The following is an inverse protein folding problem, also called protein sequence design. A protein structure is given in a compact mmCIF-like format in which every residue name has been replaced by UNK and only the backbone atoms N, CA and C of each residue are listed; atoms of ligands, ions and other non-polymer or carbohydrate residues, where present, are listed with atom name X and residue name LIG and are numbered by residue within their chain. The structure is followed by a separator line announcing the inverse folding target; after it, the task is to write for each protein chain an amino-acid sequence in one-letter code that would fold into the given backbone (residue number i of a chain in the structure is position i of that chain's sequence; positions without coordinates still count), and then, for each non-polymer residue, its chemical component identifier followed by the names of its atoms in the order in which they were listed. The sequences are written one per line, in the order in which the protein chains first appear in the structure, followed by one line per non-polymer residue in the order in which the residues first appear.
data_IF_752878612917
#
_entry.id   IF_752878612917
#
_cell.length_a   1.000
_cell.length_b   1.000
_cell.length_c   1.000
_cell.angle_alpha   90.00
_cell.angle_beta   90.00
_cell.angle_gamma   90.00
#
_symmetry.space_group_name_H-M   'P 1'
#
loop_
_entity.id
_entity.type
_entity.pdbx_description
1 polymer ?
#
# COMPACT_ATOMS: atom_id res chain seq x y z
N UNK A 1 -8.11 -12.89 -10.17
CA UNK A 1 -8.64 -12.09 -8.83
C UNK A 1 -10.40 -11.41 -9.12
N UNK A 2 -10.85 -11.58 -7.99
CA UNK A 2 -12.39 -11.45 -8.55
C UNK A 2 -12.65 -9.79 -8.85
N UNK A 3 -13.82 -10.00 -10.18
CA UNK A 3 -14.31 -8.23 -10.31
C UNK A 3 -14.95 -7.53 -9.62
N UNK A 4 -15.97 -8.35 -8.48
CA UNK A 4 -16.97 -7.59 -7.77
C UNK A 4 -16.24 -6.47 -6.27
N UNK A 5 -14.84 -6.68 -6.16
CA UNK A 5 -14.73 -5.55 -4.99
C UNK A 5 -13.87 -4.47 -5.55
N UNK A 6 -13.78 -3.69 -6.83
CA UNK A 6 -13.63 -2.72 -7.37
C UNK A 6 -14.56 -1.90 -7.94
N UNK A 7 -15.81 -1.72 -6.87
CA UNK A 7 -16.80 -0.51 -7.71
C UNK A 7 -16.40 0.74 -7.69
N UNK A 8 -17.16 1.37 -8.62
CA UNK A 8 -17.20 2.79 -8.89
C UNK A 8 -17.21 3.81 -7.28
N UNK A 9 -17.76 3.17 -6.91
CA UNK A 9 -17.94 4.22 -5.10
C UNK A 9 -16.29 4.13 -4.51
N UNK A 10 -16.02 2.52 -4.61
CA UNK A 10 -14.33 2.24 -4.46
C UNK A 10 -13.78 3.43 -4.69
N UNK A 11 -13.40 3.40 -6.23
CA UNK A 11 -12.53 4.42 -6.77
C UNK A 11 -12.78 6.08 -6.06
N UNK A 12 -13.68 6.46 -6.00
CA UNK A 12 -14.53 7.40 -5.91
C UNK A 12 -14.08 8.42 -4.26
N UNK A 13 -14.53 7.50 -3.42
CA UNK A 13 -13.27 7.42 -1.96
C UNK A 13 -12.10 7.49 -1.97
N UNK A 14 -11.65 6.95 -2.61
CA UNK A 14 -10.18 7.05 -2.16
C UNK A 14 -9.52 7.08 -3.25
N UNK A 15 -9.88 8.13 -4.48
CA UNK A 15 -8.87 9.33 -5.57
C UNK A 15 -9.10 10.56 -4.61
N UNK A 16 -9.95 11.05 -3.85
CA UNK A 16 -9.88 12.08 -3.61
C UNK A 16 -9.08 11.91 -2.01
N UNK A 17 -9.00 10.85 -1.14
CA UNK A 17 -8.02 10.81 -0.15
C UNK A 17 -6.44 10.80 -0.69
N UNK A 18 -6.96 9.74 -1.87
CA UNK A 18 -5.20 9.72 -2.64
C UNK A 18 -4.41 10.70 -3.22
N UNK A 19 -5.53 12.08 -3.99
CA UNK A 19 -4.84 13.43 -4.40
C UNK A 19 -4.79 14.05 -3.33
N UNK A 20 -5.49 14.13 -2.33
CA UNK A 20 -5.17 15.12 -0.73
C UNK A 20 -3.79 14.62 -0.35
N UNK A 21 -3.32 13.36 -0.91
CA UNK A 21 -2.59 12.63 -0.23
C UNK A 21 -1.39 13.28 -0.70
N UNK A 22 -1.29 12.70 -2.08
CA UNK A 22 -0.12 12.86 -2.84
C UNK A 22 0.10 14.54 -2.98
N UNK A 23 -1.07 15.79 -3.16
CA UNK A 23 -0.80 17.07 -3.03
C UNK A 23 0.64 17.38 -1.49
N UNK A 24 0.41 16.42 -0.40
CA UNK A 24 1.77 17.14 -0.12
C UNK A 24 2.58 15.88 0.08
N UNK A 25 2.73 14.62 -0.06
CA UNK A 25 3.67 13.93 -0.59
C UNK A 25 4.59 13.67 -1.15
N UNK A 26 3.74 14.11 -2.38
CA UNK A 26 4.57 14.16 -3.93
C UNK A 26 5.60 14.99 -3.79
N UNK A 27 5.36 16.44 -3.36
CA UNK A 27 6.65 17.69 -3.68
C UNK A 27 7.68 16.96 -2.80
N UNK A 28 7.64 16.48 -0.98
CA UNK A 28 8.30 16.04 0.08
C UNK A 28 9.05 14.70 -0.82
N UNK A 29 8.71 14.10 -1.57
CA UNK A 29 9.02 12.98 -2.68
C UNK A 29 10.49 13.21 -3.74
N UNK A 30 9.75 14.73 -4.24
CA UNK A 30 11.02 14.99 -5.31
C UNK A 30 11.67 16.18 -4.72
N UNK A 31 11.47 16.88 -3.29
CA UNK A 31 12.49 17.18 -2.55
C UNK A 31 13.63 16.19 -2.52
N UNK A 32 13.35 14.51 -1.96
CA UNK A 32 14.31 13.85 -2.05
C UNK A 32 15.11 13.45 -3.20
N UNK A 33 14.36 13.25 -4.15
CA UNK A 33 14.38 12.59 -5.76
C UNK A 33 13.58 13.98 -6.58
N UNK A 34 14.49 14.51 -7.05
CA UNK A 34 14.23 15.39 -8.21
C UNK A 34 13.86 14.24 -9.66
N UNK A 35 12.42 13.58 -9.70
CA UNK A 35 12.47 12.46 -10.76
C UNK A 35 12.31 13.29 -12.06
N UNK A 36 12.87 12.44 -13.32
CA UNK A 36 12.15 13.29 -14.59
C UNK A 36 11.77 12.01 -14.87
N UNK A 37 11.63 10.90 -14.47
CA UNK A 37 10.71 9.30 -14.63
C UNK A 37 10.31 8.75 -13.78
N UNK A 38 8.87 8.91 -13.44
CA UNK A 38 8.08 8.51 -12.40
C UNK A 38 7.09 7.51 -12.95
N UNK A 39 7.29 6.33 -12.14
CA UNK A 39 6.52 4.91 -12.32
C UNK A 39 5.26 4.77 -11.28
N UNK A 40 4.16 4.38 -11.37
CA UNK A 40 3.35 4.27 -10.11
C UNK A 40 2.86 2.41 -10.82
N UNK A 41 2.89 1.42 -9.70
CA UNK A 41 2.66 0.30 -10.16
C UNK A 41 1.79 -0.07 -8.77
N UNK A 42 0.40 -0.36 -9.32
CA UNK A 42 -1.04 -0.39 -8.36
C UNK A 42 -1.02 0.98 -8.21
N UNK A 43 -1.53 1.77 -9.44
CA UNK A 43 -1.32 3.66 -9.42
C UNK A 43 -3.10 3.42 -9.77
N UNK A 44 -3.99 2.62 -9.85
CA UNK A 44 -5.26 3.02 -9.88
C UNK A 44 -5.97 3.41 -11.36
N UNK A 45 -6.29 4.81 -10.96
CA UNK A 45 -6.71 5.57 -11.57
C UNK A 45 -5.75 6.74 -11.75
N UNK A 46 -4.40 6.28 -11.28
CA UNK A 46 -3.46 6.99 -11.80
C UNK A 46 -3.32 8.82 -10.56
N UNK A 47 -4.04 8.98 -9.37
CA UNK A 47 -4.44 9.89 -9.11
C UNK A 47 -3.00 10.47 -8.28
N UNK A 48 -1.64 9.46 -7.98
CA UNK A 48 -0.76 10.13 -7.42
C UNK A 48 -0.03 10.44 -8.72
N UNK A 49 0.54 9.68 -9.89
CA UNK A 49 0.71 10.14 -10.86
C UNK A 49 0.47 11.68 -12.00
N UNK A 50 -1.06 11.55 -11.24
CA UNK A 50 -1.41 13.24 -12.05
C UNK A 50 -0.93 14.40 -10.82
N UNK A 51 -0.66 14.21 -9.55
CA UNK A 51 0.17 15.15 -8.64
C UNK A 51 1.51 15.19 -9.34
N UNK A 52 2.63 14.34 -9.64
CA UNK A 52 3.59 14.14 -9.97
C UNK A 52 3.86 15.21 -11.27
N UNK A 53 2.93 14.74 -12.16
CA UNK A 53 2.78 15.95 -13.32
C UNK A 53 2.60 17.18 -13.25
N UNK A 54 1.39 17.35 -12.41
CA UNK A 54 1.13 18.68 -12.34
C UNK A 54 2.26 18.90 -11.50
N UNK A 55 3.23 18.83 -10.90
CA UNK A 55 4.61 19.04 -9.95
C UNK A 55 5.90 19.26 -10.94
N UNK A 56 5.42 19.05 -12.12
CA UNK A 56 6.57 19.19 -13.94
C UNK A 56 6.99 17.86 -14.17
N UNK A 57 7.31 16.79 -13.28
CA UNK A 57 7.54 15.77 -13.77
C UNK A 57 7.28 15.28 -14.80
N UNK A 58 7.70 14.99 -16.20
CA UNK A 58 7.93 15.51 -17.82
C UNK A 58 7.22 13.72 -18.24
N UNK A 59 8.01 12.60 -17.63
CA UNK A 59 7.22 11.41 -18.11
C UNK A 59 6.79 10.28 -16.87
N UNK A 60 5.29 10.43 -16.99
CA UNK A 60 4.94 9.44 -15.89
C UNK A 60 4.13 8.45 -16.75
N UNK A 61 4.21 7.03 -15.83
CA UNK A 61 3.72 5.86 -16.25
C UNK A 61 2.95 5.45 -15.05
N UNK A 62 1.95 4.70 -15.45
CA UNK A 62 0.56 3.88 -14.50
C UNK A 62 0.98 2.42 -14.94
N UNK A 63 1.05 1.67 -14.33
CA UNK A 63 0.51 -0.04 -14.41
C UNK A 63 -0.45 -0.22 -13.16
N UNK A 64 -1.42 -0.89 -13.66
CA UNK A 64 -2.25 -1.71 -12.78
C UNK A 64 -3.39 -2.50 -13.44
N UNK A 65 -3.57 -3.49 -13.20
CA UNK A 65 -5.07 -4.65 -13.91
C UNK A 65 -5.92 -4.28 -14.50
N UNK A 66 -6.60 -5.22 -15.21
CA UNK A 66 -7.77 -4.59 -16.18
C UNK A 66 -8.99 -4.64 -15.71
N UNK A 67 -8.98 -4.24 -14.34
CA UNK A 67 -10.25 -3.86 -14.04
C UNK A 67 -10.34 -2.08 -13.74
N UNK A 68 -8.94 -1.45 -14.14
CA UNK A 68 -9.16 -0.09 -14.11
C UNK A 68 -10.15 0.49 -15.35
N UNK A 69 -11.38 0.86 -15.49
CA UNK A 69 -11.81 1.95 -16.08
C UNK A 69 -11.30 2.70 -16.75
N UNK A 70 -10.69 2.87 -17.93
CA UNK A 70 -10.04 3.90 -19.02
C UNK A 70 -10.44 4.73 -19.17
N UNK A 71 -11.81 5.10 -18.86
CA UNK A 71 -12.19 6.57 -18.95
C UNK A 71 -12.00 7.53 -17.46
N UNK A 72 -11.91 6.82 -16.29
CA UNK A 72 -12.05 7.01 -15.28
C UNK A 72 -10.54 7.53 -15.04
N UNK A 73 -9.02 7.39 -15.98
CA UNK A 73 -8.12 7.80 -15.71
C UNK A 73 -7.66 9.50 -15.43
N UNK A 74 -7.17 9.57 -14.25
CA UNK A 74 -6.41 10.85 -14.44
C UNK A 74 -5.49 11.32 -14.92
N UNK A 75 -4.63 10.38 -15.90
CA UNK A 75 -3.39 10.20 -16.57
C UNK A 75 -3.29 10.30 -17.93
N UNK A 76 -3.32 10.58 -19.10
CA UNK A 76 -3.12 9.92 -20.45
C UNK A 76 -3.33 8.66 -20.52
N UNK A 77 -4.53 8.14 -21.30
CA UNK A 77 -4.18 6.62 -21.59
C UNK A 77 -3.49 5.54 -22.03
N UNK A 78 -2.49 6.82 -23.24
CA UNK A 78 -1.01 5.86 -23.85
C UNK A 78 -0.29 6.04 -22.51
N UNK A 79 -0.14 6.45 -21.55
CA UNK A 79 0.58 6.26 -20.31
C UNK A 79 -0.06 5.28 -19.20
N UNK A 80 -0.97 4.46 -19.42
CA UNK A 80 -1.06 3.51 -18.72
C UNK A 80 -1.01 2.50 -19.13
N UNK A 81 -0.51 1.50 -18.66
CA UNK A 81 -0.44 -0.10 -19.14
C UNK A 81 -1.02 -1.21 -18.46
N UNK A 82 -1.92 -2.04 -18.61
CA UNK A 82 -2.13 -2.88 -18.07
C UNK A 82 -1.54 -4.00 -17.72
N UNK A 83 -1.50 -4.61 -16.51
CA UNK A 83 -0.66 -5.85 -16.03
C UNK A 83 -0.61 -5.81 -14.84
N UNK A 84 -0.66 -7.76 -14.45
CA UNK A 84 -0.12 -8.17 -13.25
C UNK A 84 0.61 -7.88 -12.11
N UNK A 85 0.52 -7.53 -11.20
CA UNK A 85 1.87 -7.03 -10.47
C UNK A 85 2.07 -7.87 -9.80
N UNK A 86 1.23 -9.26 -9.86
CA UNK A 86 1.98 -10.05 -8.49
C UNK A 86 2.41 -11.38 -9.92
N UNK A 87 2.95 -10.73 -10.65
CA UNK A 87 3.92 -11.85 -11.46
C UNK A 87 5.14 -10.50 -12.38
N UNK A 88 6.30 -11.27 -12.79
CA UNK A 88 7.11 -10.20 -13.36
C UNK A 88 6.79 -9.13 -14.18
N UNK A 89 6.81 -8.04 -13.74
CA UNK A 89 6.54 -7.19 -14.38
C UNK A 89 7.34 -7.29 -16.34
N UNK A 90 6.53 -7.11 -17.32
CA UNK A 90 6.58 -7.34 -18.40
C UNK A 90 7.50 -5.84 -19.25
N UNK A 91 8.12 -6.29 -20.14
CA UNK A 91 9.14 -5.15 -20.98
C UNK A 91 8.63 -3.72 -21.37
N UNK A 92 7.66 -3.93 -22.02
CA UNK A 92 6.08 -3.27 -22.09
C UNK A 92 6.01 -1.91 -20.94
N UNK A 93 6.24 -2.48 -19.80
CA UNK A 93 6.76 -1.08 -18.47
C UNK A 93 7.55 -0.11 -18.96
N UNK A 94 8.36 -0.48 -19.54
CA UNK A 94 9.88 0.75 -19.64
C UNK A 94 10.53 0.56 -18.52
N UNK A 95 11.95 1.42 -18.82
CA UNK A 95 12.97 1.21 -17.83
C UNK A 95 13.76 2.34 -17.38
N UNK A 96 14.56 2.23 -16.51
CA UNK A 96 15.06 3.60 -16.69
C UNK A 96 13.85 4.68 -15.76
N UNK A 97 13.46 4.79 -14.95
CA UNK A 97 12.83 5.52 -14.32
C UNK A 97 13.73 5.97 -12.98
N UNK A 98 13.54 7.00 -12.46
CA UNK A 98 14.33 7.76 -11.21
C UNK A 98 13.37 7.18 -10.17
N UNK A 99 11.94 7.26 -10.19
CA UNK A 99 11.49 6.82 -9.03
C UNK A 99 10.72 5.69 -9.17
N UNK A 100 10.27 4.54 -8.90
CA UNK A 100 9.10 4.01 -8.45
C UNK A 100 8.60 4.38 -7.24
N UNK A 101 6.99 4.19 -7.63
CA UNK A 101 5.29 4.52 -6.81
C UNK A 101 5.24 2.81 -6.45
N UNK A 102 4.78 2.30 -5.66
CA UNK A 102 3.87 1.05 -5.36
C UNK A 102 2.94 1.36 -3.78
N UNK A 103 2.03 1.49 -3.48
CA UNK A 103 1.35 2.34 -2.54
C UNK A 103 -0.04 1.99 -2.15
N UNK A 104 0.26 1.13 -1.37
CA UNK A 104 -1.37 0.26 -0.78
C UNK A 104 -1.42 -1.11 -2.00
N UNK A 105 -0.32 -2.24 -2.01
CA UNK A 105 -0.34 -2.59 -3.15
C UNK A 105 -0.31 -4.15 -2.54
N UNK A 106 1.30 -3.91 -1.84
CA UNK A 106 1.52 -5.61 -1.26
C UNK A 106 0.79 -6.66 -0.73
N UNK A 107 0.03 -6.00 0.17
CA UNK A 107 -0.92 -6.62 1.45
C UNK A 107 -2.33 -7.72 0.38
N UNK A 108 -2.53 -6.81 -0.98
CA UNK A 108 -3.15 -8.05 -1.64
C UNK A 108 -2.46 -9.24 -2.46
N UNK A 109 -1.46 -9.65 -2.12
CA UNK A 109 -0.68 -10.21 -3.01
C UNK A 109 -0.12 -11.32 -1.83
N UNK A 110 0.01 -12.76 -2.54
CA UNK A 110 0.59 -13.38 -1.65
C UNK A 110 2.25 -13.20 -1.20
N UNK A 111 2.48 -13.82 -0.18
CA UNK A 111 3.71 -14.06 0.06
C UNK A 111 5.17 -14.29 -1.02
N UNK A 112 5.13 -15.02 -1.91
CA UNK A 112 5.26 -15.60 -2.91
C UNK A 112 4.93 -14.11 -4.36
N UNK A 113 4.02 -13.72 -4.38
CA UNK A 113 3.98 -12.37 -5.44
C UNK A 113 4.41 -11.27 -4.69
N UNK A 114 4.46 -10.91 -3.53
CA UNK A 114 5.29 -10.05 -2.49
C UNK A 114 6.16 -9.59 -2.65
N UNK A 115 7.62 -11.18 -3.42
CA UNK A 115 8.64 -11.07 -3.30
C UNK A 115 9.11 -10.95 -5.17
N UNK A 116 8.26 -10.93 -5.94
CA UNK A 116 7.81 -10.82 -7.23
C UNK A 116 7.76 -9.16 -7.50
N UNK A 117 6.82 -8.60 -6.63
CA UNK A 117 6.44 -7.34 -6.67
C UNK A 117 7.58 -6.77 -6.43
N UNK A 118 8.83 -6.70 -5.22
CA UNK A 118 10.06 -6.37 -4.63
C UNK A 118 11.30 -6.37 -5.90
N UNK A 119 11.21 -8.05 -6.44
CA UNK A 119 11.51 -8.00 -7.80
C UNK A 119 11.51 -6.74 -8.76
N UNK A 120 10.51 -6.79 -9.31
CA UNK A 120 10.30 -5.71 -10.69
C UNK A 120 10.18 -4.38 -9.92
N UNK A 121 9.75 -3.99 -9.07
CA UNK A 121 10.36 -2.22 -8.86
C UNK A 121 12.17 -2.24 -8.44
N UNK A 122 12.31 -2.90 -8.08
CA UNK A 122 13.75 -2.78 -7.74
C UNK A 122 14.47 -2.61 -9.06
N UNK A 123 14.21 -3.23 -10.35
CA UNK A 123 14.50 -3.57 -11.68
C UNK A 123 13.85 -2.29 -12.62
N UNK A 124 12.67 -1.35 -12.47
CA UNK A 124 12.05 0.06 -12.54
C UNK A 124 13.07 1.33 -12.17
N UNK A 125 13.21 0.91 -10.97
CA UNK A 125 13.81 2.48 -10.20
C UNK A 125 15.17 2.14 -9.32
N UNK A 126 16.56 2.95 -9.47
CA UNK A 126 17.17 2.97 -8.03
C UNK A 126 16.73 3.47 -6.59
N UNK A 127 15.06 4.27 -6.64
CA UNK A 127 14.57 4.53 -5.41
C UNK A 127 12.97 4.06 -5.48
N UNK A 128 12.55 3.63 -5.00
CA UNK A 128 11.05 3.51 -4.52
C UNK A 128 10.33 4.63 -3.82
N UNK A 129 9.55 4.57 -3.61
CA UNK A 129 8.44 4.94 -2.46
C UNK A 129 7.23 3.68 -2.60
N UNK A 130 7.46 3.67 -1.01
CA UNK A 130 6.49 2.35 -1.12
C UNK A 130 5.95 2.39 0.19
N UNK A 131 4.44 1.79 -0.13
CA UNK A 131 3.48 1.82 0.89
C UNK A 131 2.99 -0.13 1.37
N UNK A 132 2.77 -0.37 2.09
CA UNK A 132 1.64 -1.70 2.31
C UNK A 132 0.48 -1.70 3.94
N UNK A 133 -0.07 -2.84 3.83
CA UNK A 133 -0.98 -2.56 5.37
C UNK A 133 0.01 -3.33 6.36
N UNK A 134 -0.15 -2.79 7.16
CA UNK A 134 0.19 -3.79 8.80
C UNK A 134 -0.21 -4.76 8.91
N UNK A 135 -0.31 -5.85 10.24
CA UNK A 135 -1.00 -6.57 10.56
C UNK A 135 -2.13 -5.75 11.19
N UNK A 136 -2.99 -6.15 10.98
CA UNK A 136 -4.43 -5.48 11.33
C UNK A 136 -4.87 -4.51 11.48
N UNK A 137 -4.27 -3.82 10.07
CA UNK A 137 -4.84 -2.17 9.77
C UNK A 137 -6.18 -2.62 9.19
N UNK A 138 -6.46 -3.70 8.44
CA UNK A 138 -7.38 -4.41 7.29
C UNK A 138 -8.09 -3.83 6.05
N UNK A 139 -8.62 -4.00 5.61
CA UNK A 139 -9.29 -3.33 4.40
C UNK A 139 -9.97 -4.68 3.22
N UNK A 140 -10.29 -4.10 2.13
CA UNK A 140 -10.93 -5.23 1.22
C UNK A 140 -9.93 -6.16 0.73
N UNK A 141 -10.12 -7.26 0.78
CA UNK A 141 -8.89 -7.86 0.23
C UNK A 141 -7.80 -8.15 0.65
N UNK A 142 -7.58 -7.60 1.69
CA UNK A 142 -5.88 -7.47 2.36
C UNK A 142 -5.46 -9.07 2.67
N UNK A 143 -4.59 -9.94 2.54
CA UNK A 143 -4.15 -11.56 2.36
C UNK A 143 -2.82 -11.31 3.06
N UNK A 144 -1.96 -10.34 3.17
CA UNK A 144 -0.43 -10.39 3.17
C UNK A 144 -0.13 -9.15 4.18
N UNK A 145 -1.15 -8.49 5.28
CA UNK A 145 -0.54 -7.45 6.10
C UNK A 145 0.73 -7.57 6.64
N UNK A 146 2.09 -7.27 6.73
CA UNK A 146 3.57 -7.20 6.91
C UNK A 146 3.76 -5.68 7.47
N UNK A 147 4.63 -6.23 8.28
CA UNK A 147 5.92 -5.08 9.29
C UNK A 147 6.10 -4.70 8.31
N UNK A 148 6.59 -3.31 8.42
CA UNK A 148 7.98 -2.84 7.85
C UNK A 148 8.98 -3.52 7.41
N UNK A 149 9.37 -3.87 8.21
CA UNK A 149 10.67 -5.02 8.60
C UNK A 149 10.53 -5.95 7.17
N UNK A 150 9.84 -6.93 7.31
CA UNK A 150 9.55 -7.59 6.19
C UNK A 150 9.68 -7.40 5.05
N UNK A 151 9.31 -6.07 4.34
CA UNK A 151 9.32 -5.42 3.07
C UNK A 151 11.01 -5.05 3.40
N UNK A 152 11.39 -4.54 4.32
CA UNK A 152 13.08 -4.34 4.69
C UNK A 152 13.79 -5.15 4.03
N UNK A 153 13.71 -6.74 4.55
CA UNK A 153 14.21 -7.71 4.13
C UNK A 153 14.08 -7.70 2.75
N UNK A 154 12.94 -7.48 2.06
CA UNK A 154 12.65 -8.65 0.91
C UNK A 154 13.85 -7.44 -0.64
N UNK A 155 13.77 -5.49 0.01
CA UNK A 155 14.42 -4.83 -0.31
C UNK A 155 15.88 -4.94 -0.39
N UNK A 156 16.21 -5.08 0.78
CA UNK A 156 17.45 -5.15 1.10
C UNK A 156 18.45 -6.87 0.43
N UNK A 157 17.29 -7.85 0.15
CA UNK A 157 18.10 -8.65 -0.58
C UNK A 157 17.93 -8.11 -1.86
N UNK A 158 17.50 -7.25 -2.60
CA UNK A 158 18.14 -6.40 -3.84
C UNK A 158 18.96 -5.54 -4.04
N UNK A 159 19.65 -5.43 -2.77
CA UNK A 159 20.71 -4.50 -2.81
C UNK A 159 20.06 -2.98 -1.84
N UNK A 160 18.56 -3.05 -2.20
CA UNK A 160 18.09 -1.27 -1.63
C UNK A 160 17.84 -1.26 0.24
N UNK A 161 18.06 -0.41 0.47
CA UNK A 161 18.32 0.16 1.90
C UNK A 161 16.91 1.35 1.93
N UNK A 162 16.31 0.74 3.80
CA UNK A 162 15.03 1.29 3.92
C UNK A 162 15.70 2.55 4.78
N UNK A 163 14.54 3.86 4.03
CA UNK A 163 15.13 5.34 4.98
C UNK A 163 13.53 5.96 4.90
N UNK A 164 13.61 5.59 6.14
CA UNK A 164 11.77 6.43 6.57
C UNK A 164 12.15 7.78 6.72
N UNK A 165 12.30 8.49 6.43
CA UNK A 165 12.25 9.85 6.49
C UNK A 165 10.79 10.95 5.83
N UNK A 166 9.88 10.02 5.44
CA UNK A 166 8.94 10.40 4.97
C UNK A 166 7.52 10.44 6.01
N UNK A 167 7.07 8.93 6.94
CA UNK A 167 6.68 8.99 7.90
C UNK A 167 6.64 10.25 9.07
N UNK A 168 7.83 10.52 9.78
CA UNK A 168 7.45 11.72 10.88
C UNK A 168 7.40 13.15 10.42
N UNK A 169 7.39 13.22 9.06
CA UNK A 169 6.61 14.60 8.04
C UNK A 169 5.40 14.28 8.04
N UNK A 170 5.03 13.50 7.36
CA UNK A 170 3.42 12.98 7.32
C UNK A 170 2.56 12.14 8.20
N UNK A 171 3.11 11.84 9.64
CA UNK A 171 2.22 11.52 10.55
C UNK A 171 0.97 12.45 11.33
N UNK A 172 1.51 13.81 11.08
CA UNK A 172 0.53 14.44 11.64
C UNK A 172 -0.72 15.37 10.20
N UNK A 173 0.03 14.95 9.52
CA UNK A 173 -0.76 15.94 8.48
C UNK A 173 -2.05 15.42 8.24
N UNK A 174 -3.16 16.38 8.35
CA UNK A 174 -4.60 16.02 8.45
C UNK A 174 -5.16 15.71 6.50
N UNK A 175 -4.16 16.39 5.88
CA UNK A 175 -4.32 15.69 4.21
C UNK A 175 -3.88 14.77 3.85
N UNK A 176 -3.41 14.36 4.63
CA UNK A 176 -2.72 12.80 4.47
C UNK A 176 -3.43 11.68 4.80
N UNK A 177 -4.14 10.81 3.89
CA UNK A 177 -4.68 9.74 4.65
C UNK A 177 -3.79 8.75 5.52
N UNK A 178 -4.24 8.37 7.14
CA UNK A 178 -3.33 7.84 7.56
C UNK A 178 -2.42 6.18 7.42
N UNK A 179 -3.50 5.70 6.31
CA UNK A 179 -2.45 4.55 5.95
C UNK A 179 -1.16 5.06 5.27
N UNK A 180 -0.91 6.45 4.18
CA UNK A 180 -0.21 6.34 4.05
C UNK A 180 0.67 7.10 4.82
N UNK A 181 0.39 7.79 5.57
CA UNK A 181 1.09 8.63 6.87
C UNK A 181 1.56 7.35 7.56
N UNK A 182 1.41 6.52 7.56
CA UNK A 182 1.91 4.84 8.55
C UNK A 182 2.59 4.09 7.68
N UNK A 183 2.65 4.54 6.69
CA UNK A 183 3.19 2.92 5.82
C UNK A 183 4.32 3.63 4.49
N UNK A 184 4.14 5.03 4.56
CA UNK A 184 4.75 5.09 3.37
C UNK A 184 6.30 5.53 3.35
N UNK A 185 7.14 4.39 2.86
CA UNK A 185 8.98 4.38 3.12
C UNK A 185 9.87 4.41 1.97
N UNK A 186 10.75 5.08 2.09
CA UNK A 186 11.90 4.60 0.96
C UNK A 186 12.67 4.36 0.94
N UNK A 187 12.38 3.21 -0.20
CA UNK A 187 13.81 2.34 -0.79
C UNK A 187 14.45 3.09 -1.68
N UNK A 188 16.15 2.63 -1.12
CA UNK A 188 16.79 3.32 -2.43
C UNK A 188 18.30 2.30 -2.33
N UNK A 189 18.26 2.13 -3.65
CA UNK A 189 20.26 1.84 -3.79
C UNK A 189 21.31 2.17 -3.52
N UNK A 190 22.43 2.23 -3.74
CA UNK A 190 23.59 2.86 -3.47
C UNK A 190 23.50 3.75 -4.28
N UNK A 191 23.28 3.35 -5.63
CA UNK A 191 23.52 4.54 -7.11
C UNK A 191 22.41 4.96 -6.66
N UNK A 192 21.10 5.20 -5.88
CA UNK A 192 19.70 6.07 -5.91
C UNK A 192 20.38 6.70 -4.85
N UNK A 193 20.80 6.48 -3.90
CA UNK A 193 21.69 7.53 -2.57
C UNK A 193 22.51 8.16 -3.52
N UNK A 194 23.34 7.71 -4.18
CA UNK A 194 24.95 8.78 -4.45
C UNK A 194 23.98 9.43 -5.83
N UNK A 195 22.80 9.44 -6.15
CA UNK A 195 22.46 10.46 -7.16
C UNK A 195 22.02 11.54 -6.38
N UNK A 196 21.29 11.59 -5.23
CA UNK A 196 20.30 12.11 -4.43
C UNK A 196 21.01 12.58 -3.31
N UNK A 197 21.77 13.88 -3.54
CA UNK A 197 22.19 13.84 -1.45
C UNK A 197 21.51 13.78 -0.76
N UNK A 198 19.99 14.86 -1.27
CA UNK A 198 19.12 14.80 0.32
C UNK A 198 18.55 13.68 1.07
N UNK A 199 18.54 12.53 -0.15
CA UNK A 199 18.33 11.02 0.20
C UNK A 199 19.51 10.55 1.05
N UNK A 200 20.61 10.55 0.61
CA UNK A 200 21.81 10.42 1.29
C UNK A 200 22.15 10.52 2.16
N UNK A 201 22.13 12.04 2.75
CA UNK A 201 22.29 12.56 4.07
C UNK A 201 20.75 12.11 4.73
N UNK A 202 19.86 12.08 4.73
CA UNK A 202 18.82 11.77 5.05
C UNK A 202 19.26 10.04 5.69
N UNK A 203 19.52 9.25 4.55
CA UNK A 203 19.27 8.11 5.19
C UNK A 203 21.23 7.92 6.07
N UNK A 204 22.09 8.41 5.63
CA UNK A 204 23.10 8.70 6.70
C UNK A 204 22.70 9.26 8.77
N UNK A 205 21.37 10.22 8.48
CA UNK A 205 21.04 10.46 9.83
C UNK A 205 20.43 9.60 10.43
N UNK A 206 19.43 8.66 9.87
CA UNK A 206 18.31 7.74 10.32
C UNK A 206 19.33 6.04 11.04
N UNK A 207 20.65 6.07 10.27
CA UNK A 207 21.12 4.50 10.52
C UNK A 207 20.67 3.37 9.92
N UNK A 208 21.00 2.60 10.16
CA UNK A 208 20.99 1.10 9.31
C UNK A 208 19.76 0.29 9.59
N UNK A 209 19.10 1.14 10.97
CA UNK A 209 17.89 0.10 11.60
C UNK A 209 16.65 -0.09 10.61
N UNK A 210 15.87 -0.87 10.73
CA UNK A 210 14.62 -1.33 10.27
C UNK A 210 13.92 -0.40 10.48
N UNK A 211 12.80 0.03 9.66
CA UNK A 211 11.72 1.08 9.82
C UNK A 211 10.83 0.31 11.23
N UNK A 212 10.81 1.50 12.19
CA UNK A 212 10.11 1.32 13.12
C UNK A 212 8.66 0.68 13.26
N UNK A 213 8.02 -0.73 13.71
CA UNK A 213 6.73 -1.31 14.01
C UNK A 213 5.95 -0.29 14.55
N UNK A 214 5.58 1.16 13.57
CA UNK A 214 4.54 2.68 14.25
C UNK A 214 2.82 2.32 13.66
N UNK A 215 2.47 2.10 15.02
CA UNK A 215 0.55 1.88 14.53
C UNK A 215 0.03 3.36 14.76
N UNK A 216 -0.64 3.93 13.81
CA UNK A 216 -1.04 5.70 13.58
C UNK A 216 -2.41 5.37 14.49
N UNK A 217 -2.74 6.75 15.05
CA UNK A 217 -3.84 6.44 16.15
C UNK A 217 -5.03 6.24 15.84
N UNK A 218 -5.18 6.96 14.66
CA UNK A 218 -6.62 6.68 13.62
C UNK A 218 -6.77 5.55 13.28
N UNK A 219 -6.00 4.82 12.79
CA UNK A 219 -5.83 3.62 12.43
C UNK A 219 -6.09 2.12 13.51
N UNK A 220 -5.38 2.65 15.00
CA UNK A 220 -5.86 2.30 16.54
C UNK A 220 -7.05 2.14 16.84
N UNK A 221 -7.57 3.42 16.62
CA UNK A 221 -9.40 4.07 17.07
C UNK A 221 -10.20 3.54 15.67
N UNK A 222 -10.20 3.14 14.56
CA UNK A 222 -10.69 2.66 13.13
C UNK A 222 -11.30 1.44 13.76
N UNK A 223 -9.81 0.17 14.09
CA UNK A 223 -10.51 -1.13 14.50
C UNK A 223 -10.67 -0.90 15.74
N UNK A 224 -10.92 -0.08 17.02
CA UNK A 224 -11.73 -0.09 18.13
C UNK A 224 -12.99 -0.23 17.54
N UNK A 225 -13.22 0.72 16.92
CA UNK A 225 -14.81 1.15 16.29
C UNK A 225 -15.62 -0.31 15.65
N UNK A 226 -14.47 -0.88 15.06
CA UNK A 226 -15.61 -2.55 14.53
C UNK A 226 -15.87 -2.76 15.58
N UNK A 227 -17.40 -3.93 15.15
CA UNK A 227 -17.73 -4.43 16.35
C UNK A 227 -17.42 -5.48 16.43
N UNK A 228 -17.19 -6.12 17.90
CA UNK A 228 -16.63 -6.93 18.42
C UNK A 228 -16.71 -8.47 17.62
N UNK A 229 -18.17 -8.66 17.18
CA UNK A 229 -18.55 -9.21 16.63
C UNK A 229 -17.94 -9.80 15.03
N UNK A 230 -17.09 -9.16 14.47
CA UNK A 230 -17.16 -9.42 13.30
C UNK A 230 -14.99 -9.82 13.54
N UNK A 231 -15.09 -9.45 14.44
CA UNK A 231 -13.31 -9.77 15.05
C UNK A 231 -13.32 -10.73 15.34
N UNK A 232 -14.48 -11.61 15.74
CA UNK A 232 -14.43 -13.11 16.34
C UNK A 232 -14.43 -14.39 14.70
N UNK A 233 -15.63 -13.93 14.20
CA UNK A 233 -15.73 -14.42 12.85
C UNK A 233 -14.68 -14.43 11.88
N UNK A 234 -13.42 -13.19 11.86
CA UNK A 234 -12.41 -13.60 10.69
C UNK A 234 -10.91 -14.51 11.29
N UNK A 235 -11.09 -13.92 12.58
CA UNK A 235 -10.00 -15.17 13.29
C UNK A 235 -10.02 -16.70 13.82
N UNK A 236 -11.27 -17.29 13.58
CA UNK A 236 -11.62 -18.33 13.67
C UNK A 236 -12.88 -18.68 12.57
N UNK A 237 -12.32 -19.39 11.33
CA UNK A 237 -12.32 -20.05 10.25
C UNK A 237 -13.77 -20.02 9.99
N UNK A 238 -14.54 -21.15 9.77
CA UNK A 238 -16.17 -20.96 9.06
C UNK A 238 -16.24 -21.96 10.18
N UNK A 239 -15.76 -22.55 10.49
CA UNK A 239 -16.26 -24.36 11.67
C UNK A 239 -16.37 -23.52 13.09
N UNK A 240 -16.05 -22.49 13.30
CA UNK A 240 -16.33 -21.53 14.96
C UNK A 240 -17.67 -21.38 14.82
N UNK A 241 -18.46 -20.29 13.59
CA UNK A 241 -20.01 -19.79 13.68
C UNK A 241 -20.31 -21.42 14.03
N UNK A 242 -20.42 -22.11 13.59
CA UNK A 242 -21.70 -23.64 13.75
C UNK A 242 -21.61 -23.56 15.11
N UNK A 243 -20.62 -24.15 15.80
CA UNK A 243 -20.39 -24.26 17.64
C UNK A 243 -20.89 -23.31 18.66
N UNK A 244 -20.44 -22.33 18.25
CA UNK A 244 -21.02 -21.11 18.95
C UNK A 244 -22.79 -20.90 18.48
N UNK A 245 -23.32 -20.87 17.43
CA UNK A 245 -24.98 -21.75 17.02
C UNK A 245 -25.24 -22.38 18.19
N UNK A 246 -24.66 -23.75 17.63
CA UNK A 246 -25.09 -24.56 18.37
C UNK A 246 -25.58 -24.45 19.80
N UNK A 247 -24.30 -23.80 20.75
CA UNK A 247 -24.43 -23.73 21.91
C UNK A 247 -26.07 -23.16 22.10
N UNK A 248 -26.18 -21.51 21.31
CA UNK A 248 -27.18 -20.82 21.65
C UNK A 248 -28.52 -21.63 21.60
N UNK A 249 -28.74 -22.53 20.78
CA UNK A 249 -29.54 -23.14 20.03
C UNK A 249 -29.92 -24.48 21.30
N UNK A 250 -29.11 -24.56 21.13
CA UNK A 250 -29.18 -26.32 22.37
C UNK A 250 -29.69 -25.42 23.60
N UNK A 251 -29.46 -24.71 24.02
CA UNK A 251 -29.93 -24.28 26.15
C UNK A 251 -31.01 -23.81 26.17
N UNK A 252 -31.86 -23.93 24.97
CA UNK A 252 -33.69 -23.06 24.47
C UNK A 252 -34.47 -24.06 25.07
N UNK A 253 -34.10 -25.19 25.28
CA UNK A 253 -34.78 -26.76 25.88
C UNK A 253 -34.71 -27.72 26.80
N UNK A 254 -35.27 -27.28 28.04
CA UNK A 254 -35.27 -27.82 28.94
C UNK A 254 -35.98 -27.10 30.22
N UNK A 255 -36.87 -26.63 30.13
CA UNK A 255 -37.59 -26.10 31.72
C UNK A 255 -39.05 -25.71 31.71
N UNK A 256 -39.66 -26.85 31.54
CA UNK A 256 -41.48 -26.86 31.70
C UNK A 256 -42.18 -28.14 31.72
N UNK A 257 -41.36 -28.76 32.78
CA UNK A 257 -42.06 -30.25 33.83
C UNK A 257 -43.09 -29.25 34.83
N UNK A 258 -44.37 -29.77 34.64
CA UNK A 258 -45.47 -30.50 35.55
C UNK A 258 -45.50 -29.54 36.93
N UNK A 259 -46.01 -28.81 37.05
CA UNK A 259 -47.41 -29.28 38.43
C UNK A 259 -48.59 -28.77 38.15
N UNK A 260 -49.47 -29.14 38.63
CA UNK A 260 -51.04 -29.01 38.62
C UNK A 260 -52.10 -28.41 37.76
#
# INVERSE_FOLDING_TARGET
MSDSLYNPEFFAGHEAGSLSSARVAAPIILSLVPAQRVIDVGCGTGAWLRIFAELGVPDIRGVDGPWVQRERLLIPPDRFTTADVGVPLRAEVGTGFDLACCLEVGEHLSALAAATLVESLTRLAPVIAFSAAIPGQGGTGHINEQWPAYWAALFAARGFRAIDCLRPRLWNEPAVQWWYAQNLIVFASEEGRARHPALRDAAARLGDEPPHPLVHPRCFESRLREPLGMRRMLRDGPGAVGRALAALIGNGRTANGDAA
#
